data_IF_614409676002
#
_entry.id   IF_614409676002
#
_cell.length_a   1.000
_cell.length_b   1.000
_cell.length_c   1.000
_cell.angle_alpha   90.00
_cell.angle_beta   90.00
_cell.angle_gamma   90.00
#
_symmetry.space_group_name_H-M   'P 1'
#
loop_
_entity.id
_entity.type
_entity.pdbx_description
1 polymer ?
#
# COMPACT_ATOMS: atom_id res chain seq x y z
N UNK A 1 0.42 -30.05 -11.15
CA UNK A 1 1.08 -29.01 -11.05
C UNK A 1 1.67 -28.83 -9.83
N UNK A 2 2.92 -28.53 -10.21
CA UNK A 2 4.11 -28.43 -8.61
C UNK A 2 3.33 -27.27 -8.22
N UNK A 3 3.14 -26.99 -7.35
CA UNK A 3 2.19 -25.82 -6.25
C UNK A 3 4.07 -25.38 -5.87
N UNK A 4 4.66 -24.80 -6.57
CA UNK A 4 5.47 -23.97 -6.22
C UNK A 4 5.52 -23.00 -5.31
N UNK A 5 5.37 -22.91 -4.09
CA UNK A 5 4.89 -21.85 -2.97
C UNK A 5 6.44 -20.95 -3.29
N UNK A 6 5.95 -19.60 -3.17
CA UNK A 6 7.30 -18.82 -3.59
C UNK A 6 6.95 -18.06 -1.95
N UNK A 7 8.25 -17.92 -1.50
CA UNK A 7 8.52 -17.31 -0.50
C UNK A 7 8.62 -15.59 -0.30
N UNK A 8 7.12 -14.99 0.13
CA UNK A 8 7.23 -13.30 -0.18
C UNK A 8 7.15 -12.77 0.89
N UNK A 9 7.95 -11.23 0.95
CA UNK A 9 8.01 -10.33 2.09
C UNK A 9 6.30 -9.98 1.98
N UNK A 10 5.50 -9.89 2.76
CA UNK A 10 4.41 -8.46 3.00
C UNK A 10 4.87 -7.19 3.30
N UNK A 11 4.67 -6.45 2.31
CA UNK A 11 4.84 -5.11 2.50
C UNK A 11 3.50 -3.68 2.33
N UNK A 12 2.85 -3.89 3.71
CA UNK A 12 2.18 -2.89 3.95
C UNK A 12 2.42 -1.19 4.08
N UNK A 13 1.66 -0.51 3.10
CA UNK A 13 2.07 0.82 2.62
C UNK A 13 1.19 2.04 3.46
N UNK A 14 1.35 2.39 4.25
CA UNK A 14 0.43 3.43 4.68
C UNK A 14 0.27 4.82 4.77
N UNK A 15 -0.53 5.56 3.76
CA UNK A 15 -0.58 6.44 3.28
C UNK A 15 -1.32 7.78 3.77
N UNK A 16 -2.26 7.45 3.82
CA UNK A 16 -3.30 8.48 4.06
C UNK A 16 -4.02 7.94 6.09
N UNK A 17 -4.04 8.81 6.75
CA UNK A 17 -5.28 8.78 8.30
C UNK A 17 -6.54 8.30 7.55
N UNK A 18 -7.18 7.70 8.12
CA UNK A 18 -8.32 6.89 7.34
C UNK A 18 -9.79 7.91 8.23
N UNK A 19 -10.85 7.82 7.91
CA UNK A 19 -12.32 8.47 8.54
C UNK A 19 -12.22 8.09 9.56
N UNK A 20 -12.55 9.02 11.04
CA UNK A 20 -12.24 8.39 12.02
C UNK A 20 -13.84 7.67 12.62
N UNK A 21 -15.04 7.70 11.70
CA UNK A 21 -16.17 6.85 11.71
C UNK A 21 -15.68 5.59 11.45
N UNK A 22 -14.69 5.01 10.59
CA UNK A 22 -14.29 3.87 9.79
C UNK A 22 -13.47 3.14 10.76
N UNK A 23 -12.88 4.14 11.63
CA UNK A 23 -11.83 3.49 12.93
C UNK A 23 -12.78 3.22 13.46
N UNK A 24 -13.68 3.87 14.21
CA UNK A 24 -14.32 3.36 15.06
C UNK A 24 -15.08 2.28 15.75
N UNK A 25 -15.61 1.93 13.88
CA UNK A 25 -16.09 0.57 13.35
C UNK A 25 -15.20 -0.46 12.84
N UNK A 26 -14.10 -0.03 13.31
CA UNK A 26 -12.73 -1.42 13.38
C UNK A 26 -12.01 -1.66 11.89
N UNK A 27 -12.30 -0.18 11.09
CA UNK A 27 -11.34 0.14 9.74
C UNK A 27 -10.09 0.07 10.32
N UNK A 28 -9.00 0.17 9.35
CA UNK A 28 -7.51 0.26 9.55
C UNK A 28 -7.61 1.59 9.89
N UNK A 29 -6.48 2.29 10.96
CA UNK A 29 -5.73 3.53 10.88
C UNK A 29 -5.34 3.99 9.72
N UNK A 30 -4.95 3.77 8.61
CA UNK A 30 -4.62 4.72 7.46
C UNK A 30 -5.42 3.76 6.45
N UNK A 31 -5.32 4.38 5.40
CA UNK A 31 -5.64 3.60 4.24
C UNK A 31 -4.42 3.79 3.56
N UNK A 32 -4.07 2.76 2.78
CA UNK A 32 -2.68 2.38 1.84
C UNK A 32 -2.94 1.01 0.88
N UNK A 33 -2.19 -0.31 1.07
CA UNK A 33 -1.78 -1.03 0.55
C UNK A 33 -0.89 -2.21 1.29
N UNK A 34 -1.32 -3.33 0.66
CA UNK A 34 -0.68 -4.44 0.89
C UNK A 34 -0.06 -5.20 -0.10
N UNK A 35 0.92 -5.21 -0.25
CA UNK A 35 2.17 -6.12 -1.49
C UNK A 35 2.71 -7.14 -0.84
N UNK A 36 2.57 -8.29 -1.62
CA UNK A 36 3.07 -9.63 -1.23
C UNK A 36 4.51 -9.59 -2.61
N UNK A 37 5.35 -9.67 -2.45
CA UNK A 37 6.86 -9.66 -3.09
C UNK A 37 7.69 -10.96 -2.75
N UNK A 38 8.71 -10.85 -3.76
CA UNK A 38 9.32 -12.24 -3.55
C UNK A 38 10.24 -11.49 -2.57
N UNK A 39 10.84 -12.69 -1.66
CA UNK A 39 11.78 -12.32 -0.42
C UNK A 39 13.08 -11.48 -1.06
N UNK A 40 13.61 -11.54 -2.21
CA UNK A 40 14.64 -11.52 -3.16
C UNK A 40 14.68 -10.09 -3.47
N UNK A 41 13.46 -9.82 -3.53
CA UNK A 41 13.15 -8.54 -4.22
C UNK A 41 12.84 -7.23 -3.05
N UNK A 42 12.16 -7.77 -2.26
CA UNK A 42 11.63 -6.61 -1.08
C UNK A 42 12.04 -5.57 -1.24
N UNK A 43 13.72 -5.34 -1.07
CA UNK A 43 14.51 -3.94 -0.82
C UNK A 43 14.36 -2.99 -2.13
N UNK A 44 14.17 -3.56 -3.59
CA UNK A 44 14.16 -3.13 -4.90
C UNK A 44 12.68 -2.81 -4.85
N UNK A 45 11.67 -3.18 -4.44
CA UNK A 45 10.16 -3.07 -4.82
C UNK A 45 9.52 -2.49 -3.88
N UNK A 46 10.07 -2.14 -2.57
CA UNK A 46 9.95 -1.11 -1.49
C UNK A 46 10.31 0.61 -1.75
N UNK A 47 11.65 0.52 -2.66
CA UNK A 47 12.06 1.67 -2.89
C UNK A 47 10.85 1.92 -4.33
N UNK A 48 10.61 1.09 -5.43
CA UNK A 48 9.70 1.34 -6.34
C UNK A 48 8.64 1.41 -5.78
N UNK A 49 7.56 1.18 -5.15
CA UNK A 49 6.62 1.57 -4.53
C UNK A 49 6.32 3.13 -3.79
N UNK A 50 7.57 3.30 -3.39
CA UNK A 50 7.38 4.90 -2.58
C UNK A 50 8.00 5.58 -3.80
N UNK A 51 8.91 5.66 -4.63
CA UNK A 51 8.77 5.87 -6.29
C UNK A 51 7.18 6.38 -6.85
N UNK A 52 6.82 5.13 -6.79
CA UNK A 52 5.34 4.87 -7.72
C UNK A 52 4.17 5.59 -7.06
N UNK A 53 4.19 6.09 -6.00
CA UNK A 53 3.37 6.47 -4.55
C UNK A 53 3.16 8.71 -5.47
N UNK A 54 4.72 8.60 -4.86
CA UNK A 54 5.17 10.07 -5.60
C UNK A 54 5.16 10.57 -6.85
N UNK A 55 4.87 9.59 -7.95
CA UNK A 55 4.66 9.88 -9.25
C UNK A 55 2.99 10.14 -9.54
N UNK A 56 2.55 9.17 -8.94
CA UNK A 56 0.58 9.75 -8.35
C UNK A 56 0.71 10.75 -7.43
N UNK A 57 1.57 11.28 -6.94
CA UNK A 57 1.16 12.28 -5.54
C UNK A 57 0.51 12.13 -4.71
N UNK A 58 0.72 10.51 -4.10
CA UNK A 58 0.29 9.91 -2.99
C UNK A 58 0.83 10.31 -1.85
N UNK A 59 0.55 10.73 -0.96
CA UNK A 59 1.38 10.72 0.57
C UNK A 59 1.61 9.66 1.26
N UNK A 60 2.82 9.21 1.51
CA UNK A 60 3.50 8.33 2.05
C UNK A 60 3.46 8.42 3.74
N UNK A 61 3.00 7.87 4.24
CA UNK A 61 2.78 7.79 5.65
C UNK A 61 3.83 6.74 6.30
N UNK A 62 4.20 5.41 6.04
CA UNK A 62 4.89 4.84 6.49
C UNK A 62 5.06 3.36 5.75
N UNK A 63 5.96 3.05 6.00
CA UNK A 63 6.40 1.66 4.94
C UNK A 63 7.05 0.49 5.42
N UNK A 64 6.81 -0.83 5.69
CA UNK A 64 7.24 -1.31 6.20
C UNK A 64 7.14 -3.15 5.93
N UNK A 65 7.30 -4.29 6.64
CA UNK A 65 7.46 -5.89 6.07
C UNK A 65 6.56 -5.72 7.79
N UNK A 66 5.40 -6.24 7.29
CA UNK A 66 4.21 -6.51 8.48
C UNK A 66 4.40 -8.36 8.31
N UNK A 67 5.07 -9.17 7.29
CA UNK A 67 5.06 -10.32 7.76
C UNK A 67 5.36 -11.18 6.66
N UNK A 68 6.09 -12.52 6.38
CA UNK A 68 7.00 -13.36 5.33
C UNK A 68 5.58 -14.77 5.17
N UNK A 69 5.06 -14.89 4.14
CA UNK A 69 3.96 -16.05 3.60
C UNK A 69 4.52 -16.64 2.33
N UNK A 70 4.56 -17.87 2.40
CA UNK A 70 4.55 -18.92 0.81
C UNK A 70 3.12 -18.79 -0.06
N UNK A 71 3.22 -18.23 -1.21
CA UNK A 71 2.07 -18.17 -2.04
C UNK A 71 2.77 -18.55 -3.27
N UNK A 72 1.29 -18.79 -4.10
CA UNK A 72 1.63 -19.05 -5.55
C UNK A 72 1.86 -17.71 -6.82
N UNK A 73 2.58 -18.39 -7.77
CA UNK A 73 3.03 -17.41 -8.50
C UNK A 73 2.09 -16.09 -8.85
N UNK A 74 0.29 -16.54 -9.07
CA UNK A 74 -0.53 -15.55 -9.55
C UNK A 74 -0.88 -14.23 -8.15
N UNK A 75 -0.42 -15.19 -6.89
CA UNK A 75 -0.55 -14.38 -5.56
C UNK A 75 0.79 -13.14 -5.86
N UNK A 76 1.60 -13.23 -6.44
CA UNK A 76 2.92 -12.06 -6.14
C UNK A 76 2.58 -11.41 -6.78
N UNK A 77 3.07 -10.16 -6.48
CA UNK A 77 2.64 -8.74 -7.12
C UNK A 77 4.05 -8.51 -7.51
N UNK A 78 3.86 -8.17 -9.21
CA UNK A 78 4.30 -7.68 -10.03
C UNK A 78 4.52 -5.96 -9.60
N UNK A 79 5.72 -5.16 -10.52
CA UNK A 79 5.35 -4.35 -10.31
C UNK A 79 4.72 -3.37 -11.39
N UNK A 80 4.10 -3.91 -12.65
CA UNK A 80 3.03 -3.66 -13.28
C UNK A 80 1.55 -3.81 -12.24
N UNK A 81 1.31 -4.56 -11.91
CA UNK A 81 0.33 -4.84 -10.82
C UNK A 81 0.17 -3.73 -9.99
N UNK A 82 1.63 -3.63 -9.36
CA UNK A 82 1.60 -2.34 -8.15
C UNK A 82 1.25 -1.01 -9.04
N UNK A 83 1.54 -0.53 -9.92
CA UNK A 83 1.48 0.68 -10.62
C UNK A 83 -0.32 0.66 -10.70
N UNK A 84 -0.90 -0.38 -11.47
CA UNK A 84 -1.99 -0.36 -11.62
C UNK A 84 -2.82 -0.11 -10.79
N UNK A 85 -2.83 -0.89 -9.60
CA UNK A 85 -3.40 -0.69 -8.38
C UNK A 85 -3.41 0.83 -7.60
N UNK A 86 -1.87 1.17 -7.51
CA UNK A 86 -1.91 2.53 -7.01
C UNK A 86 -2.69 3.90 -7.65
N UNK A 87 -2.28 2.78 -9.62
CA UNK A 87 -3.02 4.38 -10.29
C UNK A 87 -4.48 4.05 -10.22
N UNK A 88 -5.31 3.33 -9.72
CA UNK A 88 -6.60 2.95 -10.00
C UNK A 88 -7.13 3.46 -8.71
N UNK A 89 -6.43 3.50 -7.65
CA UNK A 89 -6.84 4.43 -6.35
C UNK A 89 -6.37 5.52 -5.77
N UNK A 90 -5.45 6.17 -6.42
CA UNK A 90 -4.89 7.56 -6.81
C UNK A 90 -5.27 8.66 -6.70
N UNK A 91 -7.05 9.03 -7.24
CA UNK A 91 -7.91 9.83 -6.86
C UNK A 91 -8.68 9.73 -5.41
N UNK A 92 -9.16 8.74 -4.78
CA UNK A 92 -9.23 8.48 -3.88
C UNK A 92 -8.62 9.12 -3.04
N UNK A 93 -7.34 8.25 -2.51
CA UNK A 93 -6.21 8.54 -1.69
C UNK A 93 -5.63 9.90 -1.66
N UNK A 94 -5.44 10.75 -2.70
CA UNK A 94 -5.45 12.05 -2.75
C UNK A 94 -6.52 13.02 -2.34
N UNK A 95 -7.63 12.64 -2.67
CA UNK A 95 -8.69 12.86 -1.95
C UNK A 95 -8.72 12.91 -0.23
N UNK A 96 -8.88 11.88 -0.02
CA UNK A 96 -8.70 11.89 1.68
C UNK A 96 -7.45 12.57 2.57
N UNK A 97 -6.38 12.65 1.71
CA UNK A 97 -5.37 12.92 1.71
C UNK A 97 -6.04 14.84 1.96
N UNK A 98 -6.79 15.61 1.37
CA UNK A 98 -6.99 16.63 1.40
C UNK A 98 -8.73 16.91 2.24
N UNK A 99 -8.66 15.96 2.42
CA UNK A 99 -10.24 16.05 3.22
C UNK A 99 -9.58 16.51 4.64
N UNK A 100 -8.64 15.16 4.70
CA UNK A 100 -7.66 15.39 6.31
C UNK A 100 -6.83 16.72 6.47
N UNK A 101 -6.07 17.39 5.52
CA UNK A 101 -5.38 19.01 5.73
C UNK A 101 -6.66 19.67 5.95
N UNK A 102 -7.69 19.88 5.45
CA UNK A 102 -8.58 21.05 5.16
C UNK A 102 -9.66 21.01 6.64
N UNK A 103 -9.61 19.95 7.43
CA UNK A 103 -10.10 19.69 8.62
C UNK A 103 -9.48 20.80 9.59
N UNK A 104 -7.87 20.57 9.41
CA UNK A 104 -7.08 20.83 10.26
C UNK A 104 -7.12 22.79 10.54
N UNK A 105 -7.74 23.64 9.79
CA UNK A 105 -8.30 24.64 9.37
C UNK A 105 -9.03 25.46 9.29
N UNK A 106 -10.08 24.53 10.24
CA UNK A 106 -11.19 24.85 10.92
C UNK A 106 -11.50 25.26 12.81
N UNK A 107 -10.16 25.48 12.91
CA UNK A 107 -10.40 26.17 14.53
C UNK A 107 -10.02 27.77 14.73
#
# INVERSE_FOLDING_TARGET
MDNNLIRCSQISVDCVANDPVDIRCGGPEYLGFDFNVRVEQTEEMKKFIAVTLEIFEIPLTNLYISGTIDLSEKDVWTKERIVKAVKDDAEYLQGEAQRNYGSSLRR
#
